data_IF_213491717881
#
_entry.id   IF_213491717881
#
_cell.length_a   1.000
_cell.length_b   1.000
_cell.length_c   1.000
_cell.angle_alpha   90.00
_cell.angle_beta   90.00
_cell.angle_gamma   90.00
#
_symmetry.space_group_name_H-M   'P 1'
#
loop_
_entity.id
_entity.type
_entity.pdbx_description
1 polymer ?
#
# COMPACT_ATOMS: atom_id res chain seq x y z
N UNK A 1 -3.75 -7.76 19.41
CA UNK A 1 -3.49 -6.85 20.71
C UNK A 1 -2.00 -6.48 20.93
N UNK A 2 -0.80 -7.15 20.70
CA UNK A 2 0.51 -6.61 21.09
C UNK A 2 1.63 -6.33 20.34
N UNK A 3 1.36 -5.64 19.16
CA UNK A 3 2.49 -4.73 18.71
C UNK A 3 2.24 -3.31 18.77
N UNK A 4 0.41 -3.38 18.55
CA UNK A 4 0.39 -1.45 18.94
C UNK A 4 0.92 -0.92 19.99
N UNK A 5 0.24 -1.43 21.11
CA UNK A 5 0.92 -1.55 22.50
C UNK A 5 2.36 -1.50 22.78
N UNK A 6 3.52 -2.29 22.26
CA UNK A 6 4.53 -1.58 22.29
C UNK A 6 5.40 -0.83 21.43
N UNK A 7 4.98 -0.15 20.87
CA UNK A 7 5.31 0.74 20.32
C UNK A 7 5.27 1.78 21.09
N UNK A 8 4.25 2.29 21.93
CA UNK A 8 3.90 3.36 22.38
C UNK A 8 4.34 3.32 24.47
N UNK A 9 4.80 2.60 24.91
CA UNK A 9 3.95 1.77 26.80
C UNK A 9 5.46 2.91 26.70
N UNK A 10 6.57 3.12 25.82
CA UNK A 10 7.97 3.09 27.08
C UNK A 10 8.05 5.45 26.78
N UNK A 11 7.59 5.57 25.99
CA UNK A 11 8.13 7.01 25.34
C UNK A 11 6.99 8.38 25.27
N UNK A 12 5.78 7.89 25.91
CA UNK A 12 4.93 9.29 26.25
C UNK A 12 4.31 9.37 27.44
N UNK A 13 3.97 10.32 27.51
CA UNK A 13 3.62 10.66 29.15
C UNK A 13 2.13 10.04 29.47
N UNK A 14 2.30 9.84 30.46
CA UNK A 14 0.29 9.19 30.98
C UNK A 14 -0.94 9.71 30.28
N UNK A 15 -0.64 11.30 30.25
CA UNK A 15 -2.01 11.83 29.42
C UNK A 15 -1.95 11.66 27.89
N UNK A 16 -0.96 11.35 27.66
CA UNK A 16 -1.27 11.12 25.94
C UNK A 16 -1.23 9.49 26.23
N UNK A 17 -0.93 8.80 26.79
CA UNK A 17 -0.99 7.26 26.64
C UNK A 17 -2.54 7.03 26.68
N UNK A 18 -3.51 7.22 27.63
CA UNK A 18 -5.25 7.11 27.88
C UNK A 18 -5.47 6.94 26.60
N UNK A 19 -5.27 8.47 25.63
CA UNK A 19 -5.80 9.15 24.60
C UNK A 19 -5.26 7.70 23.32
N UNK A 20 -4.42 7.74 23.39
CA UNK A 20 -3.60 6.84 22.31
C UNK A 20 -3.73 5.52 22.26
N UNK A 21 -4.20 4.64 23.57
CA UNK A 21 -4.74 3.28 23.59
C UNK A 21 -5.92 3.50 23.38
N UNK A 22 -7.10 4.62 23.47
CA UNK A 22 -8.20 4.52 23.40
C UNK A 22 -8.37 4.51 21.85
N UNK A 23 -7.56 5.31 21.09
CA UNK A 23 -7.79 5.03 19.51
C UNK A 23 -7.09 4.32 19.10
N UNK A 24 -6.21 3.80 19.16
CA UNK A 24 -5.10 2.32 19.26
C UNK A 24 -6.62 1.27 19.10
N UNK A 25 -7.48 1.00 20.06
CA UNK A 25 -8.23 0.05 20.73
C UNK A 25 -9.20 0.10 19.52
N UNK A 26 -9.61 1.31 18.72
CA UNK A 26 -10.40 1.39 18.30
C UNK A 26 -9.84 1.81 16.99
N UNK A 27 -8.86 1.50 16.15
CA UNK A 27 -8.41 1.58 15.50
C UNK A 27 -8.08 -0.23 14.91
N UNK A 28 -7.74 -1.31 16.08
CA UNK A 28 -7.76 -2.50 16.03
C UNK A 28 -9.30 -3.08 15.65
N UNK A 29 -10.26 -2.58 16.29
CA UNK A 29 -11.34 -3.03 16.14
C UNK A 29 -11.89 -2.82 14.25
N UNK A 30 -11.79 -1.55 14.21
CA UNK A 30 -11.85 -1.06 12.82
C UNK A 30 -10.93 -2.45 11.28
N UNK A 31 -9.39 -2.30 12.28
CA UNK A 31 -8.74 -3.68 11.19
C UNK A 31 -9.39 -5.04 11.45
N UNK A 32 -9.81 -5.30 12.12
CA UNK A 32 -10.63 -6.90 12.63
C UNK A 32 -11.74 -6.78 11.04
N UNK A 33 -12.07 -5.58 11.52
CA UNK A 33 -13.30 -5.55 10.09
C UNK A 33 -13.25 -6.17 8.76
N UNK A 34 -12.47 -5.27 8.44
CA UNK A 34 -11.66 -4.45 7.39
C UNK A 34 -10.89 -5.81 6.29
N UNK A 35 -10.19 -6.22 7.39
CA UNK A 35 -9.01 -7.11 7.47
C UNK A 35 -7.92 -6.48 6.77
N UNK A 36 -7.15 -5.15 6.87
CA UNK A 36 -5.87 -4.85 6.95
C UNK A 36 -5.19 -5.62 8.28
N UNK A 37 -4.29 -4.81 7.61
CA UNK A 37 -3.10 -5.67 8.84
C UNK A 37 -2.23 -3.86 8.95
N UNK A 38 -1.49 -4.18 10.31
CA UNK A 38 -0.32 -3.05 10.54
C UNK A 38 1.05 -3.64 9.73
N UNK A 39 1.84 -2.61 9.10
CA UNK A 39 3.25 -3.04 9.36
C UNK A 39 4.14 -1.67 9.52
N UNK A 40 5.05 -1.57 10.64
CA UNK A 40 5.60 -0.89 11.06
C UNK A 40 7.06 -0.32 10.43
N UNK A 41 7.44 0.74 10.64
CA UNK A 41 8.57 1.08 10.21
C UNK A 41 9.71 0.17 10.38
N UNK A 42 9.97 -0.06 11.50
CA UNK A 42 10.70 -1.12 12.51
C UNK A 42 10.42 -2.60 12.34
N UNK A 43 9.36 -2.99 11.05
CA UNK A 43 9.14 -4.69 10.94
C UNK A 43 10.01 -4.52 9.81
N UNK A 44 10.87 -6.05 9.88
CA UNK A 44 11.43 -6.27 8.81
C UNK A 44 11.52 -6.53 7.51
N UNK A 45 9.78 -6.90 7.07
CA UNK A 45 9.50 -6.56 5.82
C UNK A 45 8.91 -5.08 5.31
N UNK A 46 9.03 -3.99 6.26
CA UNK A 46 9.00 -2.73 5.88
C UNK A 46 9.81 -2.57 4.14
N UNK A 47 9.44 -1.27 3.36
CA UNK A 47 9.86 -1.59 1.53
C UNK A 47 11.28 -0.86 1.91
N UNK A 48 12.52 -1.41 1.67
CA UNK A 48 13.73 -0.50 2.44
C UNK A 48 13.89 0.60 1.50
N UNK A 49 13.48 1.03 0.11
CA UNK A 49 13.28 2.22 -0.91
C UNK A 49 12.04 3.37 -0.19
N UNK A 50 11.21 2.72 0.76
CA UNK A 50 10.29 3.77 0.87
C UNK A 50 11.31 4.09 3.06
N UNK A 51 12.18 3.33 3.33
CA UNK A 51 12.49 3.95 4.70
C UNK A 51 13.52 5.27 3.96
N UNK A 52 13.98 5.36 3.07
CA UNK A 52 14.51 6.30 2.47
C UNK A 52 14.17 7.38 2.11
N UNK A 53 12.90 7.58 1.78
CA UNK A 53 12.17 8.69 1.29
C UNK A 53 12.69 9.75 2.46
N UNK A 54 12.15 11.32 2.26
CA UNK A 54 12.62 12.29 3.13
C UNK A 54 11.37 12.16 4.51
N UNK A 55 10.12 11.80 4.46
CA UNK A 55 9.18 11.47 5.21
C UNK A 55 8.35 10.06 5.41
N UNK A 56 9.14 9.24 5.74
CA UNK A 56 9.03 7.74 5.70
C UNK A 56 7.62 7.53 6.70
N UNK A 57 6.89 6.94 6.26
CA UNK A 57 5.29 6.95 7.01
C UNK A 57 5.92 5.64 8.13
N UNK A 58 5.76 5.98 9.39
CA UNK A 58 5.86 4.88 10.59
C UNK A 58 5.07 3.98 10.36
N UNK A 59 3.77 3.83 9.89
CA UNK A 59 3.00 2.77 10.24
C UNK A 59 2.47 2.72 8.49
N UNK A 60 2.44 1.50 7.88
CA UNK A 60 1.88 1.03 6.86
C UNK A 60 0.36 0.18 7.11
N UNK A 61 -0.62 0.72 7.12
CA UNK A 61 -1.75 0.01 6.68
C UNK A 61 -2.12 -1.16 5.14
N UNK A 62 -2.05 -2.57 5.47
CA UNK A 62 -1.75 -3.18 4.28
C UNK A 62 -3.02 -4.26 4.17
N UNK A 63 -3.17 -5.02 2.92
CA UNK A 63 -4.40 -5.74 2.77
C UNK A 63 -3.74 -6.50 1.57
N UNK A 64 -3.40 -7.96 1.78
CA UNK A 64 -2.71 -8.97 0.99
C UNK A 64 -1.46 -9.77 1.56
N UNK A 65 -0.70 -9.92 -0.34
CA UNK A 65 0.28 -10.68 0.61
C UNK A 65 1.93 -9.84 0.70
N UNK A 66 2.33 -9.26 1.72
CA UNK A 66 3.49 -8.83 2.03
C UNK A 66 4.65 -9.21 1.52
N UNK A 67 5.09 -10.25 1.09
CA UNK A 67 6.05 -11.04 0.31
C UNK A 67 6.05 -10.16 -1.00
N UNK A 68 5.55 -9.55 -1.59
CA UNK A 68 6.13 -8.84 -2.67
C UNK A 68 6.01 -7.47 -2.52
N UNK A 69 6.44 -6.87 -1.45
CA UNK A 69 6.71 -4.97 -1.00
C UNK A 69 8.24 -5.27 -1.72
N UNK A 70 8.86 -6.30 -1.67
CA UNK A 70 10.28 -5.79 -1.93
C UNK A 70 11.41 -6.18 -2.86
N UNK A 71 10.50 -6.49 -4.24
CA UNK A 71 10.68 -6.86 -5.35
C UNK A 71 10.97 -5.59 -6.19
N UNK A 72 11.27 -5.91 -7.75
CA UNK A 72 11.51 -4.39 -8.23
C UNK A 72 10.70 -3.99 -9.12
N UNK A 73 9.85 -2.84 -8.83
CA UNK A 73 9.00 -2.26 -9.50
C UNK A 73 8.75 -1.19 -10.11
N UNK A 74 7.92 -1.28 -11.34
CA UNK A 74 8.03 0.48 -12.26
C UNK A 74 6.44 1.08 -11.02
N UNK A 75 6.92 2.25 -10.76
CA UNK A 75 5.57 2.94 -11.02
C UNK A 75 5.07 3.78 -11.87
N UNK A 76 3.46 3.69 -12.47
CA UNK A 76 2.98 3.88 -13.46
C UNK A 76 1.72 4.82 -12.84
N UNK A 77 1.39 6.51 -13.45
CA UNK A 77 0.21 7.31 -12.91
C UNK A 77 -0.15 7.27 -13.96
N UNK A 78 -1.62 8.14 -13.44
CA UNK A 78 -1.92 9.18 -14.78
C UNK A 78 -3.28 9.69 -15.32
N UNK A 79 -4.36 10.17 -15.93
CA UNK A 79 -5.14 10.54 -15.91
C UNK A 79 -6.51 9.92 -15.53
N UNK A 80 -7.53 10.14 -14.58
CA UNK A 80 -8.52 9.59 -14.12
C UNK A 80 -9.54 9.97 -15.33
N UNK A 81 -9.55 10.31 -16.20
CA UNK A 81 -10.38 10.35 -17.78
C UNK A 81 -9.06 10.30 -19.12
N UNK A 82 -9.14 9.07 -19.49
CA UNK A 82 -8.04 8.91 -20.52
C UNK A 82 -8.74 8.78 -21.37
N UNK A 83 -7.74 9.31 -22.95
CA UNK A 83 -8.25 9.06 -24.01
C UNK A 83 -7.95 7.65 -24.56
N UNK A 84 -8.64 6.93 -25.34
CA UNK A 84 -8.45 6.04 -26.05
C UNK A 84 -7.36 5.27 -26.54
N UNK A 85 -6.36 6.38 -26.79
CA UNK A 85 -4.82 5.92 -26.64
C UNK A 85 -4.11 5.80 -25.62
N UNK A 86 -4.59 7.09 -24.42
CA UNK A 86 -3.86 6.62 -23.27
C UNK A 86 -3.94 5.15 -22.63
N UNK A 87 -5.47 4.60 -22.76
CA UNK A 87 -5.63 3.41 -22.34
C UNK A 87 -4.89 2.47 -22.87
N UNK A 88 -4.95 2.21 -24.29
CA UNK A 88 -4.03 1.00 -25.15
C UNK A 88 -2.83 1.52 -25.16
N UNK A 89 -1.78 2.93 -24.45
CA UNK A 89 -0.45 2.67 -24.00
C UNK A 89 -0.59 1.84 -22.37
N UNK A 90 -1.36 2.23 -21.52
CA UNK A 90 -1.43 1.96 -20.32
C UNK A 90 -1.68 0.36 -20.16
N UNK A 91 -2.65 -0.26 -21.27
CA UNK A 91 -2.68 -1.59 -21.79
C UNK A 91 -1.38 -2.59 -21.69
N UNK A 92 -0.56 -1.84 -22.61
CA UNK A 92 0.85 -2.31 -23.11
C UNK A 92 2.28 -2.39 -21.89
N UNK A 93 2.07 -0.85 -21.16
CA UNK A 93 3.03 -0.54 -20.68
C UNK A 93 3.23 -2.05 -19.59
N UNK A 94 3.12 -2.79 -18.69
CA UNK A 94 2.82 -3.80 -18.20
C UNK A 94 3.78 -4.86 -18.70
N UNK A 95 3.41 -5.08 -19.65
CA UNK A 95 4.27 -6.20 -20.58
C UNK A 95 5.86 -5.39 -21.13
N UNK A 96 5.28 -4.63 -21.35
CA UNK A 96 7.01 -3.74 -21.33
C UNK A 96 7.82 -3.82 -19.85
N UNK A 97 7.41 -3.68 -19.49
CA UNK A 97 8.04 -3.37 -18.08
C UNK A 97 8.86 -5.08 -17.49
N UNK A 98 7.56 -5.99 -17.77
CA UNK A 98 8.12 -7.57 -17.58
C UNK A 98 9.18 -7.99 -18.43
N UNK A 99 9.49 -8.07 -19.91
CA UNK A 99 10.33 -7.26 -20.36
C UNK A 99 12.32 -6.86 -20.24
N UNK A 100 11.72 -5.88 -19.14
CA UNK A 100 12.63 -5.36 -18.44
C UNK A 100 13.71 -5.73 -17.53
N UNK A 101 12.71 -7.15 -17.00
CA UNK A 101 12.62 -7.48 -15.57
C UNK A 101 12.09 -6.80 -14.20
N UNK A 102 11.05 -6.01 -14.74
CA UNK A 102 10.45 -5.46 -13.23
C UNK A 102 9.43 -7.04 -13.06
N UNK A 103 9.36 -6.94 -11.69
CA UNK A 103 8.50 -8.10 -10.92
C UNK A 103 6.36 -7.73 -10.85
N UNK A 104 6.66 -6.02 -11.01
CA UNK A 104 5.48 -5.70 -10.35
C UNK A 104 5.51 -4.23 -10.84
N UNK A 105 4.47 -3.91 -10.98
CA UNK A 105 3.91 -2.16 -11.00
C UNK A 105 3.41 -1.72 -9.43
N UNK A 106 3.64 -0.46 -9.38
CA UNK A 106 2.95 0.27 -8.33
C UNK A 106 2.37 1.37 -8.75
N UNK A 107 1.08 1.42 -8.80
CA UNK A 107 0.16 2.71 -8.61
C UNK A 107 -1.03 3.59 -7.25
N UNK A 108 -1.78 4.44 -7.78
CA UNK A 108 -2.64 5.28 -6.69
C UNK A 108 -4.23 4.79 -6.70
N UNK A 109 -4.30 3.28 -6.99
CA UNK A 109 -5.50 2.97 -6.77
C UNK A 109 -6.45 3.73 -6.99
N UNK A 110 -6.28 4.46 -8.02
CA UNK A 110 -7.01 5.93 -8.80
C UNK A 110 -8.33 4.57 -9.91
N UNK A 111 -9.24 5.66 -10.21
CA UNK A 111 -9.69 5.39 -11.96
C UNK A 111 -8.81 6.38 -12.79
N UNK A 112 -9.59 5.12 -14.32
CA UNK A 112 -8.54 5.72 -15.09
C UNK A 112 -6.88 4.98 -15.55
N UNK A 113 -6.24 5.56 -15.91
CA UNK A 113 -4.39 4.71 -16.21
C UNK A 113 -3.89 4.02 -14.93
N UNK A 114 -4.59 4.44 -13.68
CA UNK A 114 -4.10 3.95 -12.33
C UNK A 114 -4.65 1.83 -12.91
N UNK A 115 -6.16 2.40 -12.81
CA UNK A 115 -7.16 0.85 -13.12
C UNK A 115 -6.78 -0.21 -14.13
N UNK A 116 -6.40 0.58 -15.06
CA UNK A 116 -5.91 0.08 -16.44
C UNK A 116 -4.71 -1.08 -16.60
N UNK A 117 -3.70 0.02 -15.80
CA UNK A 117 -2.21 -0.29 -15.90
C UNK A 117 -2.69 -1.57 -14.99
N UNK A 118 -2.74 -1.71 -13.50
CA UNK A 118 -3.46 -2.61 -12.76
C UNK A 118 -3.76 -4.21 -13.05
N UNK A 119 -5.10 -3.81 -13.90
CA UNK A 119 -5.32 -4.95 -14.63
C UNK A 119 -5.01 -5.32 -15.25
N UNK A 120 -3.74 -5.12 -16.46
CA UNK A 120 -3.23 -5.73 -17.53
C UNK A 120 -1.67 -6.33 -16.66
N UNK A 121 -1.67 -5.37 -15.82
CA UNK A 121 -0.35 -6.33 -15.03
C UNK A 121 -0.86 -7.52 -14.39
N UNK A 122 -2.11 -7.54 -14.12
CA UNK A 122 -2.76 -8.86 -13.30
C UNK A 122 -2.79 -9.78 -14.04
N UNK A 123 -3.52 -9.40 -15.75
CA UNK A 123 -3.08 -10.13 -16.91
C UNK A 123 -1.49 -10.66 -17.30
N UNK A 124 -1.07 -10.12 -17.07
CA UNK A 124 0.43 -10.33 -17.09
C UNK A 124 1.75 -11.23 -16.37
N UNK A 125 0.43 -11.52 -14.98
CA UNK A 125 1.41 -12.21 -14.19
C UNK A 125 2.40 -11.46 -13.32
N UNK A 126 2.05 -9.72 -13.15
CA UNK A 126 3.28 -9.38 -12.71
C UNK A 126 2.56 -9.29 -11.02
N UNK A 127 2.96 -8.58 -10.26
CA UNK A 127 2.88 -8.01 -8.95
C UNK A 127 2.54 -6.78 -9.11
N UNK A 128 1.17 -6.63 -8.39
CA UNK A 128 0.40 -5.33 -8.20
C UNK A 128 0.79 -4.64 -6.80
N UNK A 129 1.06 -3.84 -6.50
CA UNK A 129 0.71 -2.80 -5.09
C UNK A 129 -0.23 -1.63 -6.11
N UNK A 130 -1.07 -1.46 -5.33
CA UNK A 130 -2.09 -0.52 -5.04
C UNK A 130 -2.00 0.48 -3.87
N UNK A 131 -1.14 2.38 -4.15
CA UNK A 131 -1.00 2.76 -3.11
C UNK A 131 -2.96 3.96 -3.12
N UNK A 132 -3.78 3.99 -2.13
CA UNK A 132 -4.62 4.22 -2.02
C UNK A 132 -4.60 5.43 -1.29
N UNK A 133 -4.99 6.31 -1.85
CA UNK A 133 -5.20 8.18 -0.85
C UNK A 133 -5.90 8.27 -0.36
N UNK A 134 -6.80 7.54 0.05
CA UNK A 134 -8.34 7.55 0.94
C UNK A 134 -9.02 5.91 1.37
N UNK A 135 -9.61 5.84 2.25
CA UNK A 135 -10.00 4.28 2.08
C UNK A 135 -11.27 4.14 2.92
N UNK A 136 -12.04 3.24 3.22
CA UNK A 136 -13.15 2.87 3.48
C UNK A 136 -13.57 3.73 5.09
N UNK A 137 -12.31 4.19 5.83
CA UNK A 137 -12.65 4.62 6.87
C UNK A 137 -12.16 6.00 7.22
N UNK A 138 -12.67 6.54 7.48
CA UNK A 138 -12.16 7.89 7.61
C UNK A 138 -10.64 8.28 8.73
N UNK A 139 -10.65 7.80 9.41
CA UNK A 139 -9.55 7.63 10.25
C UNK A 139 -8.10 7.02 10.18
N UNK A 140 -7.69 6.36 9.25
CA UNK A 140 -6.75 5.94 8.70
C UNK A 140 -5.74 5.77 7.54
N UNK A 141 -4.79 6.80 8.24
CA UNK A 141 -4.04 7.49 7.37
C UNK A 141 -2.98 6.14 6.31
N UNK A 142 -2.15 6.28 4.95
CA UNK A 142 -1.41 5.70 4.74
C UNK A 142 -2.30 4.29 4.35
N UNK A 143 -2.87 3.80 3.58
CA UNK A 143 -3.36 2.57 2.99
C UNK A 143 -2.57 1.61 1.21
N UNK A 144 -1.83 0.65 2.01
CA UNK A 144 -1.59 -0.22 0.49
C UNK A 144 -2.28 -1.44 0.29
N UNK A 145 -2.67 -1.79 -1.00
CA UNK A 145 -3.08 -3.26 -1.29
C UNK A 145 -2.06 -3.88 -1.98
N UNK A 146 -1.74 -5.22 -1.78
CA UNK A 146 -1.20 -5.87 -2.54
C UNK A 146 -2.02 -6.84 -2.67
N UNK A 147 -1.36 -7.17 -4.23
CA UNK A 147 -2.40 -8.14 -5.18
C UNK A 147 -1.41 -8.97 -5.74
N UNK A 148 -1.29 -10.24 -6.02
CA UNK A 148 -0.74 -11.18 -6.81
C UNK A 148 -2.22 -11.98 -7.42
N UNK A 149 -1.53 -12.40 -8.62
CA UNK A 149 -2.87 -13.32 -9.03
C UNK A 149 -3.08 -14.16 -8.22
N UNK A 150 -4.01 -15.06 -7.64
CA UNK A 150 -3.73 -16.13 -6.84
C UNK A 150 -3.74 -17.50 -7.64
#
# INVERSE_FOLDING_TARGET
MGKFKRIFKNHLPASVLGKSLFHSDKISKDLDLTGFKVLSFYDPQYPSLLKEIYDPPLVLFYKGNLNILNLLYGAVVGTRDPSPISVFAAELFPSYLKNKGFSGIVSGFAKGIDAVNMNSALDEDLAVIGVMGTGPEKNILSKIKCYTKG
#
